data_IF_094855440208
#
_entry.id   IF_094855440208
#
_cell.length_a   1.000
_cell.length_b   1.000
_cell.length_c   1.000
_cell.angle_alpha   90.00
_cell.angle_beta   90.00
_cell.angle_gamma   90.00
#
_symmetry.space_group_name_H-M   'P 1'
#
loop_
_entity.id
_entity.type
_entity.pdbx_description
1 polymer ?
#
# COMPACT_ATOMS: atom_id res chain seq x y z
N UNK A 1 -2.96 17.56 4.27
CA UNK A 1 -3.54 16.19 3.72
C UNK A 1 -2.62 16.10 2.69
N UNK A 2 -2.16 14.76 2.79
CA UNK A 2 -1.16 14.37 2.13
C UNK A 2 -1.79 12.93 0.93
N UNK A 3 -1.77 13.39 -0.48
CA UNK A 3 -2.14 11.93 -0.97
C UNK A 3 -1.45 11.79 -2.14
N UNK A 4 -0.92 10.44 -2.33
CA UNK A 4 -0.46 9.94 -3.49
C UNK A 4 -1.13 8.82 -4.57
N UNK A 5 -1.17 8.56 -5.95
CA UNK A 5 -1.32 7.19 -6.47
C UNK A 5 0.41 6.87 -6.96
N UNK A 6 -0.37 5.47 -6.86
CA UNK A 6 1.58 4.77 -8.00
C UNK A 6 0.83 4.35 -8.43
N UNK A 7 1.00 3.73 -10.01
CA UNK A 7 0.98 2.05 -10.71
C UNK A 7 2.05 1.30 -10.26
N UNK A 8 2.49 0.01 -10.11
CA UNK A 8 2.86 -0.40 -9.80
C UNK A 8 3.37 -1.95 -10.75
N UNK A 9 3.77 -2.46 -11.38
CA UNK A 9 4.10 -3.93 -12.04
C UNK A 9 3.53 -5.22 -10.77
N UNK A 10 3.27 -5.96 -11.51
CA UNK A 10 2.52 -6.63 -10.85
C UNK A 10 3.30 -8.04 -9.85
N UNK A 11 4.21 -7.35 -8.87
CA UNK A 11 5.59 -7.83 -8.26
C UNK A 11 5.53 -7.84 -6.97
N UNK A 12 6.34 -8.65 -6.15
CA UNK A 12 6.00 -8.29 -4.72
C UNK A 12 7.04 -7.24 -4.69
N UNK A 13 8.26 -6.81 -5.18
CA UNK A 13 9.09 -6.12 -4.85
C UNK A 13 8.77 -4.43 -4.96
N UNK A 14 7.90 -4.17 -5.87
CA UNK A 14 7.35 -3.24 -5.78
C UNK A 14 6.78 -2.87 -5.10
N UNK A 15 5.44 -3.47 -4.95
CA UNK A 15 4.80 -3.61 -3.29
C UNK A 15 5.25 -3.09 -2.17
N UNK A 16 6.11 -4.23 -1.67
CA UNK A 16 7.37 -3.41 -0.78
C UNK A 16 7.40 -2.17 -0.55
N UNK A 17 8.07 -1.77 -1.61
CA UNK A 17 8.42 -0.49 -2.09
C UNK A 17 7.31 0.78 -1.28
N UNK A 18 6.15 0.65 -2.20
CA UNK A 18 5.00 1.10 -1.78
C UNK A 18 4.48 1.27 -0.44
N UNK A 19 4.64 -0.07 0.52
CA UNK A 19 4.54 -0.37 1.89
C UNK A 19 5.25 0.28 2.50
N UNK A 20 6.95 0.66 2.64
CA UNK A 20 7.31 0.84 3.22
C UNK A 20 7.22 2.56 2.92
N UNK A 21 6.89 2.93 1.96
CA UNK A 21 6.39 4.39 1.72
C UNK A 21 5.05 5.28 2.43
N UNK A 22 4.11 4.19 2.38
CA UNK A 22 3.20 4.46 3.36
C UNK A 22 3.43 4.60 4.31
N UNK A 23 4.50 3.76 5.29
CA UNK A 23 4.74 3.69 7.01
C UNK A 23 5.58 4.60 7.34
N UNK A 24 6.03 5.47 6.20
CA UNK A 24 6.90 6.25 6.82
C UNK A 24 5.95 7.86 6.81
N UNK A 25 5.41 7.66 5.84
CA UNK A 25 4.53 8.58 6.13
C UNK A 25 3.45 8.47 7.26
N UNK A 26 2.88 7.37 7.60
CA UNK A 26 2.39 7.32 8.81
C UNK A 26 3.19 7.62 10.30
N UNK A 27 4.09 7.15 10.15
CA UNK A 27 5.42 7.56 11.26
C UNK A 27 5.83 9.39 11.52
N UNK A 28 6.09 9.22 9.83
CA UNK A 28 5.80 11.22 10.02
C UNK A 28 4.65 11.73 10.66
N UNK A 29 3.45 11.47 9.99
CA UNK A 29 2.17 11.43 10.69
C UNK A 29 1.62 11.47 12.21
N UNK A 30 2.97 10.98 12.68
CA UNK A 30 2.64 10.49 14.35
C UNK A 30 1.78 9.65 14.70
N UNK A 31 1.07 8.18 13.71
CA UNK A 31 0.37 7.72 13.98
C UNK A 31 1.18 6.74 14.82
N UNK A 32 0.14 5.96 15.94
CA UNK A 32 1.01 5.03 16.83
C UNK A 32 1.67 3.93 16.68
N UNK A 33 2.61 3.30 17.45
CA UNK A 33 3.37 2.10 16.85
C UNK A 33 2.57 1.07 16.59
N UNK A 34 1.73 0.80 17.16
CA UNK A 34 0.07 -0.10 17.53
C UNK A 34 -0.46 -0.02 16.21
N UNK A 35 -0.71 1.32 15.71
CA UNK A 35 -1.85 1.49 14.26
C UNK A 35 -1.11 1.46 13.39
N UNK A 36 -0.13 1.81 13.09
CA UNK A 36 0.91 1.14 12.07
C UNK A 36 1.70 0.06 11.58
N UNK A 37 1.81 -0.82 12.94
CA UNK A 37 1.94 -2.26 12.90
C UNK A 37 0.87 -2.90 11.96
N UNK A 38 -0.33 -2.31 12.53
CA UNK A 38 -1.85 -3.20 11.93
C UNK A 38 -1.68 -2.22 10.67
N UNK A 39 -1.60 -1.42 9.90
CA UNK A 39 -1.71 -0.76 8.79
C UNK A 39 -0.32 -1.84 7.90
N UNK A 40 0.68 -2.22 8.66
CA UNK A 40 1.76 -2.70 7.54
C UNK A 40 1.10 -3.82 7.56
N UNK A 41 0.45 -4.78 8.46
CA UNK A 41 0.11 -6.06 7.95
C UNK A 41 -0.73 -6.19 7.37
N UNK A 42 -2.42 -5.11 7.35
CA UNK A 42 -2.70 -5.01 6.52
C UNK A 42 -2.18 -4.76 4.49
N UNK A 43 -1.62 -4.12 4.38
CA UNK A 43 -1.04 -3.14 3.10
C UNK A 43 -0.25 -4.72 2.88
N UNK A 44 0.37 -5.45 3.45
CA UNK A 44 1.28 -6.88 3.31
C UNK A 44 -0.02 -7.77 2.34
N UNK A 45 -0.39 -8.03 3.15
CA UNK A 45 -2.01 -8.47 2.77
C UNK A 45 -2.31 -8.34 1.90
N UNK A 46 -3.04 -7.05 1.58
CA UNK A 46 -3.70 -6.68 0.66
C UNK A 46 -3.00 -6.69 -0.47
N UNK A 47 -1.60 -6.16 -0.75
CA UNK A 47 -0.68 -6.26 -1.87
C UNK A 47 -0.28 -7.85 -2.02
N UNK A 48 -0.51 -8.64 -1.43
CA UNK A 48 -0.52 -10.38 -2.03
C UNK A 48 -1.29 -10.62 -2.81
N UNK A 49 -2.56 -10.07 -2.13
CA UNK A 49 -4.04 -10.63 -2.73
C UNK A 49 -4.12 -9.66 -4.43
N UNK A 50 -3.66 -8.85 -4.31
CA UNK A 50 -3.94 -7.92 -5.45
C UNK A 50 -2.98 -8.59 -6.90
N UNK A 51 -1.63 -9.12 -6.41
CA UNK A 51 -0.46 -9.08 -6.97
C UNK A 51 -0.27 -10.69 -7.16
N UNK A 52 -0.72 -11.30 -6.31
CA UNK A 52 -0.43 -13.18 -6.51
C UNK A 52 -1.40 -13.65 -6.54
N UNK A 53 -2.54 -13.46 -5.83
CA UNK A 53 -3.93 -13.80 -5.97
C UNK A 53 -5.28 -13.46 -7.00
N UNK A 54 -5.40 -11.96 -7.34
CA UNK A 54 -5.91 -11.25 -8.18
C UNK A 54 -5.04 -11.42 -9.87
N UNK A 55 -3.78 -10.46 -10.03
CA UNK A 55 -2.83 -10.45 -11.09
C UNK A 55 -2.45 -11.84 -11.47
N UNK A 56 -2.47 -12.91 -10.42
CA UNK A 56 -1.19 -14.04 -10.55
C UNK A 56 0.32 -13.64 -10.93
N UNK A 57 0.96 -12.69 -10.69
CA UNK A 57 1.92 -12.05 -10.79
C UNK A 57 2.08 -12.42 -12.55
N UNK A 58 1.17 -11.80 -13.34
CA UNK A 58 1.15 -11.73 -14.41
C UNK A 58 2.07 -10.43 -14.67
N UNK A 59 3.34 -10.61 -15.63
CA UNK A 59 4.23 -9.26 -15.85
C UNK A 59 3.74 -8.43 -16.86
N UNK A 60 2.24 -8.55 -17.32
CA UNK A 60 1.72 -6.98 -17.98
C UNK A 60 0.56 -6.71 -17.35
N UNK A 61 0.42 -7.35 -16.48
CA UNK A 61 -0.49 -6.66 -15.24
C UNK A 61 0.19 -5.31 -14.32
N UNK A 62 -1.10 -4.35 -13.66
CA UNK A 62 -0.20 -3.76 -12.72
C UNK A 62 -1.29 -4.04 -11.82
N UNK A 63 -0.79 -3.50 -10.54
CA UNK A 63 -1.56 -2.90 -9.27
C UNK A 63 -1.38 -1.41 -9.19
N UNK A 64 -2.84 -0.46 -9.14
CA UNK A 64 -3.19 0.80 -8.66
C UNK A 64 -3.53 0.98 -7.06
N UNK A 65 -2.45 1.69 -6.68
CA UNK A 65 -2.33 1.85 -4.91
C UNK A 65 -2.69 3.51 -5.01
N UNK A 66 -3.86 3.88 -4.11
CA UNK A 66 -4.25 5.48 -4.04
C UNK A 66 -4.22 5.38 -1.99
N UNK A 67 -3.32 6.38 -2.08
CA UNK A 67 -3.19 6.54 -0.37
C UNK A 67 -3.37 8.34 -0.43
N UNK A 68 -4.65 8.28 0.60
CA UNK A 68 -4.85 9.41 1.53
C UNK A 68 -4.15 10.02 2.96
N UNK A 69 -4.07 10.44 3.56
CA UNK A 69 -3.69 10.89 4.95
C UNK A 69 -3.33 12.25 5.45
N UNK A 70 -3.82 12.15 6.78
CA UNK A 70 -3.87 12.98 7.92
C UNK A 70 -3.63 12.50 8.97
N UNK A 71 -3.39 13.67 9.85
CA UNK A 71 -3.32 13.23 11.44
C UNK A 71 -4.45 12.37 12.12
N UNK A 72 -5.60 12.52 11.37
CA UNK A 72 -6.53 11.39 12.27
C UNK A 72 -6.85 10.32 11.67
N UNK A 73 -7.02 10.61 10.22
CA UNK A 73 -7.08 8.98 9.15
C UNK A 73 -6.07 8.86 7.81
N UNK A 74 -6.04 7.35 7.66
CA UNK A 74 -5.71 7.33 6.75
C UNK A 74 -6.85 6.35 5.75
N UNK A 75 -6.90 6.44 4.16
CA UNK A 75 -7.17 5.65 3.88
C UNK A 75 -6.48 5.44 2.60
N UNK A 76 -5.89 3.61 2.43
CA UNK A 76 -5.27 3.15 1.61
C UNK A 76 -6.02 2.08 0.42
N UNK A 77 -5.99 2.23 -0.71
CA UNK A 77 -6.94 1.44 -1.87
C UNK A 77 -5.93 1.02 -2.71
N UNK A 78 -6.05 -0.18 -2.85
CA UNK A 78 -5.80 -1.17 -3.72
C UNK A 78 -6.25 -1.81 -4.80
N UNK A 79 -6.52 -2.00 -6.15
CA UNK A 79 -6.61 -2.34 -7.35
C UNK A 79 -5.63 -3.04 -8.63
N UNK A 80 -6.48 -4.57 -8.26
CA UNK A 80 -5.83 -5.25 -9.36
C UNK A 80 -6.54 -4.54 -10.71
N UNK A 81 -5.76 -5.76 -11.70
CA UNK A 81 -6.70 -5.52 -12.93
C UNK A 81 -7.17 -6.90 -13.40
#
# INVERSE_FOLDING_TARGET
>A
MREFEEIIPSNTAAGQSVQERIIQLLEELRFEDRDVFGIRLALEEALVNAIKHGNQMDPNKSVRIMCRADVQKVRIEIQDQ
#
